data_IF_658697044154
#
_entry.id   IF_658697044154
#
_cell.length_a   1.000
_cell.length_b   1.000
_cell.length_c   1.000
_cell.angle_alpha   90.00
_cell.angle_beta   90.00
_cell.angle_gamma   90.00
#
_symmetry.space_group_name_H-M   'P 1'
#
loop_
_entity.id
_entity.type
_entity.pdbx_description
1 polymer ?
#
# COMPACT_ATOMS: atom_id res chain seq x y z
N UNK A 1 -46.62 20.63 34.68
CA UNK A 1 -46.67 20.23 33.57
C UNK A 1 -47.86 19.38 33.31
N UNK A 2 -48.90 19.32 32.25
CA UNK A 2 -50.02 18.71 32.24
C UNK A 2 -49.38 17.91 31.31
N UNK A 3 -49.11 16.68 30.82
CA UNK A 3 -49.61 15.90 30.26
C UNK A 3 -50.63 15.26 29.57
N UNK A 4 -51.58 15.43 28.33
CA UNK A 4 -52.58 14.69 27.99
C UNK A 4 -52.07 13.51 27.00
N UNK A 5 -53.24 12.75 27.58
CA UNK A 5 -52.99 10.82 26.71
C UNK A 5 -54.49 11.16 25.96
N UNK A 6 -54.48 11.74 24.57
CA UNK A 6 -55.82 11.72 23.98
C UNK A 6 -56.28 10.32 22.98
N UNK A 7 -55.80 8.93 23.42
CA UNK A 7 -56.71 8.07 23.06
C UNK A 7 -55.82 6.72 23.65
N UNK A 8 -56.52 5.75 24.46
CA UNK A 8 -55.68 4.63 24.81
C UNK A 8 -56.77 3.13 24.52
N UNK A 9 -56.43 2.05 24.01
CA UNK A 9 -57.13 0.79 23.78
C UNK A 9 -56.89 0.31 25.12
N UNK A 10 -57.89 -0.32 25.68
CA UNK A 10 -57.84 -1.36 27.29
C UNK A 10 -56.39 -2.12 27.77
N UNK A 11 -55.84 -2.54 26.85
CA UNK A 11 -54.68 -3.30 27.22
C UNK A 11 -53.25 -2.80 27.04
N UNK A 12 -53.41 -1.69 26.72
CA UNK A 12 -51.29 -0.77 26.75
C UNK A 12 -51.22 -0.45 27.53
N UNK A 13 -49.47 -0.84 27.77
CA UNK A 13 -49.32 0.27 28.98
C UNK A 13 -48.33 1.25 28.29
N UNK A 14 -48.72 2.58 28.98
CA UNK A 14 -48.38 3.34 27.94
C UNK A 14 -46.92 4.12 29.18
N UNK A 15 -45.93 4.43 28.09
CA UNK A 15 -44.56 5.11 29.15
C UNK A 15 -44.70 6.61 28.61
N UNK A 16 -45.09 7.36 29.42
CA UNK A 16 -45.25 9.25 30.06
C UNK A 16 -44.00 9.31 30.13
N UNK A 17 -42.92 9.88 29.17
CA UNK A 17 -41.66 10.55 29.91
C UNK A 17 -41.94 12.07 29.93
N UNK A 18 -41.77 12.77 30.85
CA UNK A 18 -41.55 13.58 31.19
C UNK A 18 -40.27 14.76 30.61
N UNK A 19 -40.53 16.03 29.93
CA UNK A 19 -39.15 16.67 28.77
C UNK A 19 -38.53 16.83 30.03
N UNK A 20 -38.34 17.52 31.18
CA UNK A 20 -37.52 17.85 32.73
C UNK A 20 -37.86 16.74 33.77
N UNK A 21 -36.63 16.85 34.70
CA UNK A 21 -37.09 15.90 36.09
C UNK A 21 -37.97 16.88 36.72
N UNK A 22 -39.14 16.55 37.71
CA UNK A 22 -39.41 16.54 38.52
C UNK A 22 -39.59 16.45 40.15
N UNK A 23 -39.22 16.70 40.82
CA UNK A 23 -39.44 16.55 42.14
C UNK A 23 -40.55 17.03 42.53
N UNK A 24 -41.66 15.82 43.08
CA UNK A 24 -42.67 15.94 43.82
C UNK A 24 -43.06 14.98 44.58
N UNK A 25 -44.10 15.09 45.94
CA UNK A 25 -44.19 14.63 46.82
C UNK A 25 -45.45 13.55 46.31
N UNK A 26 -46.15 14.07 45.67
CA UNK A 26 -47.69 13.84 44.98
C UNK A 26 -47.77 13.30 43.46
N UNK A 27 -48.17 12.45 42.84
CA UNK A 27 -48.64 12.48 41.37
C UNK A 27 -50.21 12.73 41.20
N UNK A 28 -50.59 13.27 40.45
CA UNK A 28 -52.31 13.51 40.17
C UNK A 28 -52.29 13.07 38.70
N UNK A 29 -53.24 12.08 38.63
CA UNK A 29 -53.98 11.49 37.36
C UNK A 29 -55.04 12.21 37.58
N UNK A 30 -55.55 12.76 36.35
CA UNK A 30 -57.17 13.73 36.52
C UNK A 30 -57.87 13.08 34.95
N UNK A 31 -59.03 12.32 34.67
CA UNK A 31 -59.44 12.57 33.87
C UNK A 31 -60.46 13.38 33.33
N UNK A 32 -60.48 14.00 31.94
CA UNK A 32 -60.98 15.32 31.59
C UNK A 32 -62.25 14.89 30.59
N UNK A 33 -62.35 13.54 30.12
CA UNK A 33 -63.30 13.33 29.23
C UNK A 33 -63.47 12.26 29.45
N UNK A 34 -64.73 11.63 30.33
CA UNK A 34 -65.44 9.83 30.17
C UNK A 34 -66.04 9.97 29.41
N UNK A 35 -66.11 8.38 28.41
CA UNK A 35 -67.34 7.93 27.92
C UNK A 35 -67.97 7.20 28.29
N UNK A 36 -68.88 6.25 27.66
CA UNK A 36 -69.91 5.03 28.41
C UNK A 36 -68.98 4.27 29.36
N UNK A 37 -67.98 4.69 29.50
CA UNK A 37 -67.29 3.01 30.55
C UNK A 37 -66.23 3.50 31.24
N UNK A 38 -66.35 2.96 32.76
CA UNK A 38 -65.56 3.65 33.44
C UNK A 38 -64.18 3.27 33.36
N UNK A 39 -63.31 4.58 33.87
CA UNK A 39 -62.00 4.49 34.14
C UNK A 39 -61.33 3.54 34.86
N UNK A 40 -60.61 3.10 34.82
CA UNK A 40 -60.06 2.12 35.51
C UNK A 40 -58.29 2.34 35.86
N UNK A 41 -57.57 2.13 36.23
CA UNK A 41 -55.91 2.05 36.21
C UNK A 41 -55.75 0.91 37.28
N UNK A 42 -54.95 -0.20 36.56
CA UNK A 42 -54.71 -1.38 36.96
C UNK A 42 -53.68 -1.26 37.86
N UNK A 43 -52.54 -0.33 37.64
CA UNK A 43 -50.71 -0.42 38.37
C UNK A 43 -50.97 1.03 37.54
N UNK A 44 -49.56 1.78 38.41
CA UNK A 44 -48.95 2.77 38.16
C UNK A 44 -47.93 2.78 38.75
N UNK A 45 -46.47 2.65 38.17
CA UNK A 45 -45.17 2.50 38.38
C UNK A 45 -44.68 4.14 37.81
N UNK A 46 -43.82 4.65 38.94
CA UNK A 46 -43.18 5.26 38.84
C UNK A 46 -41.37 5.14 38.77
N UNK A 47 -41.01 5.27 37.58
CA UNK A 47 -39.43 4.96 37.93
C UNK A 47 -38.66 6.47 37.74
N UNK A 48 -37.59 6.51 38.52
CA UNK A 48 -36.83 7.42 38.94
C UNK A 48 -35.51 7.05 37.60
N UNK A 49 -35.90 7.55 36.26
CA UNK A 49 -34.75 7.48 35.24
C UNK A 49 -33.41 8.46 35.03
N UNK A 50 -33.39 9.13 36.48
CA UNK A 50 -32.63 10.02 36.51
C UNK A 50 -30.79 9.33 36.30
N UNK A 51 -30.90 8.02 36.63
CA UNK A 51 -29.65 7.41 36.79
C UNK A 51 -29.60 6.29 36.32
N UNK A 52 -29.74 5.94 35.09
CA UNK A 52 -29.92 4.52 34.63
C UNK A 52 -28.67 4.35 34.50
N UNK A 53 -27.61 3.63 34.87
CA UNK A 53 -26.33 3.59 34.61
C UNK A 53 -25.81 2.72 32.87
N UNK A 54 -24.22 3.20 32.93
CA UNK A 54 -24.22 2.16 31.94
C UNK A 54 -23.55 0.96 32.11
N UNK A 55 -23.87 -0.32 31.24
CA UNK A 55 -23.69 -1.36 31.54
C UNK A 55 -22.01 -1.60 30.97
N UNK A 56 -22.31 -1.71 29.22
CA UNK A 56 -21.59 -2.18 28.68
C UNK A 56 -21.25 -0.88 27.88
N UNK A 57 -20.02 -1.15 26.85
CA UNK A 57 -19.89 -0.23 25.43
C UNK A 57 -19.54 -1.31 24.50
N UNK A 58 -19.52 -1.56 23.15
CA UNK A 58 -19.33 -2.09 22.05
C UNK A 58 -18.73 -1.46 20.94
N UNK A 59 -17.70 -2.16 20.10
CA UNK A 59 -17.00 -1.28 19.60
C UNK A 59 -17.49 -1.85 17.89
N UNK A 60 -17.27 -1.39 16.81
CA UNK A 60 -17.53 -1.93 15.60
C UNK A 60 -16.01 -3.05 15.33
N UNK A 61 -15.28 -2.61 15.92
CA UNK A 61 -13.67 -3.57 15.78
C UNK A 61 -12.92 -3.66 17.07
N UNK A 62 -12.67 -4.92 17.35
CA UNK A 62 -12.11 -5.17 17.88
C UNK A 62 -10.15 -5.41 18.16
N UNK A 63 -9.98 -4.96 16.47
CA UNK A 63 -8.84 -4.94 16.22
C UNK A 63 -8.88 -4.01 15.07
N UNK A 64 -7.50 -3.15 14.18
CA UNK A 64 -8.08 -2.42 13.08
C UNK A 64 -5.97 -2.46 12.34
N UNK A 65 -5.65 -2.41 11.55
CA UNK A 65 -4.83 -2.54 10.94
C UNK A 65 -4.62 -0.91 10.30
N UNK A 66 -3.71 0.10 10.41
CA UNK A 66 -3.41 1.43 9.97
C UNK A 66 -2.58 1.51 8.98
N UNK A 67 -1.95 2.36 7.54
CA UNK A 67 -1.55 1.54 6.76
C UNK A 67 -0.50 3.62 6.57
N UNK A 68 0.56 3.79 7.14
CA UNK A 68 1.33 4.87 6.79
C UNK A 68 1.73 5.31 5.91
N UNK A 69 1.80 4.32 3.93
CA UNK A 69 1.98 4.64 3.03
C UNK A 69 0.73 5.17 2.27
N UNK A 70 -0.49 4.97 2.90
CA UNK A 70 -1.73 5.36 2.40
C UNK A 70 -2.59 6.10 3.06
N UNK A 71 -2.58 7.34 2.77
CA UNK A 71 -3.55 8.04 3.29
C UNK A 71 -5.20 7.74 3.56
N UNK A 72 -5.89 6.74 2.48
CA UNK A 72 -7.01 6.36 3.16
C UNK A 72 -7.09 5.53 3.71
N UNK A 73 -5.83 4.41 4.03
CA UNK A 73 -5.99 3.71 4.89
C UNK A 73 -5.43 3.84 6.34
N UNK A 74 -4.88 5.41 6.35
CA UNK A 74 -4.22 5.60 7.80
C UNK A 74 -5.20 6.07 8.99
N UNK A 75 -6.15 6.20 8.45
CA UNK A 75 -7.81 6.59 9.65
C UNK A 75 -8.65 5.15 9.53
N UNK A 76 -9.10 5.21 10.84
CA UNK A 76 -10.24 4.68 11.04
C UNK A 76 -11.13 5.22 11.94
N UNK A 77 -12.70 4.94 11.81
CA UNK A 77 -13.69 6.11 12.55
C UNK A 77 -14.32 4.46 13.41
N UNK A 78 -13.98 4.73 14.55
CA UNK A 78 -14.36 3.38 15.79
C UNK A 78 -15.92 4.32 15.92
N UNK A 79 -17.06 3.26 15.29
CA UNK A 79 -18.39 3.20 16.13
C UNK A 79 -18.46 2.49 17.19
N UNK A 80 -19.23 3.09 17.79
CA UNK A 80 -19.30 2.44 19.33
C UNK A 80 -21.36 2.25 19.43
N UNK A 81 -21.18 1.66 20.57
CA UNK A 81 -23.08 1.72 20.96
C UNK A 81 -23.02 1.34 22.18
N UNK A 82 -23.35 2.09 23.41
CA UNK A 82 -23.82 1.65 24.99
C UNK A 82 -25.02 1.34 25.46
N UNK A 83 -25.02 0.01 26.03
CA UNK A 83 -26.19 -0.55 26.49
C UNK A 83 -25.99 -0.30 27.91
N UNK A 84 -27.97 -0.30 28.57
CA UNK A 84 -28.74 -0.18 28.03
C UNK A 84 -29.16 1.07 26.89
N UNK A 85 -30.09 1.14 26.04
CA UNK A 85 -30.49 1.95 25.05
C UNK A 85 -31.07 3.11 25.92
N UNK A 86 -31.33 3.13 26.91
CA UNK A 86 -32.33 4.02 27.64
C UNK A 86 -31.19 4.71 29.19
N UNK A 87 -29.90 4.14 29.06
CA UNK A 87 -29.36 4.76 29.81
C UNK A 87 -29.20 6.56 29.69
N UNK A 88 -28.88 7.29 31.08
CA UNK A 88 -28.79 8.31 31.35
C UNK A 88 -27.41 8.88 30.77
N UNK A 89 -26.16 7.95 30.82
CA UNK A 89 -24.85 8.20 31.37
C UNK A 89 -24.03 8.02 29.62
N UNK A 90 -24.57 8.86 28.67
CA UNK A 90 -23.67 8.93 27.51
C UNK A 90 -22.65 9.41 27.12
N UNK A 91 -22.04 10.08 28.37
CA UNK A 91 -20.92 10.51 27.62
C UNK A 91 -19.31 9.31 27.66
N UNK A 92 -18.90 9.80 27.02
CA UNK A 92 -17.36 8.70 26.95
C UNK A 92 -16.02 9.60 26.65
N UNK A 93 -15.27 8.44 27.09
CA UNK A 93 -14.15 9.02 26.90
C UNK A 93 -12.88 8.13 26.81
N UNK A 94 -12.52 9.00 25.62
CA UNK A 94 -11.74 8.17 24.58
C UNK A 94 -9.91 8.26 25.00
N UNK A 95 -9.08 7.33 24.94
CA UNK A 95 -7.41 7.17 25.03
C UNK A 95 -7.04 6.46 24.25
N UNK A 96 -5.72 6.37 23.97
CA UNK A 96 -4.40 5.93 23.15
C UNK A 96 -3.20 5.43 24.57
N UNK A 97 -3.58 4.02 24.36
CA UNK A 97 -2.55 3.54 24.90
C UNK A 97 -0.67 3.91 24.84
N UNK A 98 -0.67 4.72 23.65
CA UNK A 98 0.72 5.21 22.67
C UNK A 98 0.11 6.17 21.90
N UNK A 99 -0.40 7.57 21.99
CA UNK A 99 -0.30 8.51 21.59
C UNK A 99 0.69 8.84 20.29
N UNK A 100 2.04 8.27 20.22
CA UNK A 100 3.06 8.52 19.33
C UNK A 100 2.93 7.68 18.26
N UNK A 101 1.81 6.75 18.75
CA UNK A 101 1.69 5.12 17.51
C UNK A 101 0.33 5.82 16.97
N UNK A 102 -0.46 6.10 17.35
CA UNK A 102 -2.21 6.38 17.06
C UNK A 102 -2.84 7.25 17.90
N UNK A 103 -3.18 8.11 17.85
CA UNK A 103 -4.35 9.01 18.38
C UNK A 103 -5.38 8.72 18.04
N UNK A 104 -6.29 9.28 19.05
CA UNK A 104 -7.99 8.90 18.81
C UNK A 104 -7.86 10.50 19.13
N UNK A 105 -9.19 10.96 18.42
CA UNK A 105 -10.68 11.91 18.70
C UNK A 105 -11.44 12.09 18.08
N UNK A 106 -12.35 11.69 18.98
CA UNK A 106 -13.99 11.58 18.75
C UNK A 106 -14.44 10.46 18.18
N UNK A 107 -13.39 9.04 18.58
CA UNK A 107 -13.63 7.47 17.76
C UNK A 107 -12.95 7.49 16.59
N UNK A 108 -12.10 9.09 16.29
CA UNK A 108 -11.01 8.93 14.85
C UNK A 108 -10.20 8.77 15.43
N UNK A 109 -9.41 7.30 14.45
CA UNK A 109 -8.17 6.40 15.54
C UNK A 109 -7.13 7.67 13.89
N UNK A 110 -5.84 7.82 14.03
CA UNK A 110 -4.97 8.00 12.88
C UNK A 110 -3.83 7.48 13.46
N UNK A 111 -3.19 7.07 12.30
CA UNK A 111 -1.13 6.51 12.87
C UNK A 111 -0.49 7.52 12.32
N UNK A 112 0.52 7.44 13.72
CA UNK A 112 1.49 8.19 13.40
C UNK A 112 2.81 7.98 13.20
N UNK A 113 3.00 6.64 14.19
CA UNK A 113 4.04 5.65 13.50
C UNK A 113 4.08 4.53 13.54
N UNK A 114 5.20 3.22 12.94
CA UNK A 114 4.61 2.61 13.41
C UNK A 114 4.84 1.58 14.48
N UNK A 115 3.81 0.62 15.04
CA UNK A 115 3.71 0.37 16.03
C UNK A 115 2.17 -0.09 16.25
N UNK A 116 2.16 -1.12 17.99
CA UNK A 116 0.82 -1.04 18.40
C UNK A 116 0.61 0.16 19.44
N UNK A 117 -0.73 0.52 19.13
CA UNK A 117 -1.56 1.04 20.48
C UNK A 117 -2.86 0.23 20.70
N UNK A 118 -3.11 0.50 22.05
CA UNK A 118 -4.72 0.32 22.42
C UNK A 118 -5.52 1.40 22.99
N UNK A 119 -6.76 1.56 21.78
CA UNK A 119 -7.38 2.35 21.80
C UNK A 119 -8.54 1.97 22.93
N UNK A 120 -8.64 2.97 23.70
CA UNK A 120 -9.88 2.42 24.69
C UNK A 120 -11.03 3.32 24.75
N UNK A 121 -12.12 3.01 24.54
CA UNK A 121 -13.65 3.91 25.54
C UNK A 121 -13.87 3.38 26.45
N UNK A 122 -14.26 4.74 27.55
CA UNK A 122 -14.98 4.33 28.69
C UNK A 122 -15.87 5.32 28.88
N UNK A 123 -16.73 4.73 29.90
CA UNK A 123 -17.73 5.83 30.23
C UNK A 123 -17.37 6.63 30.73
N UNK A 124 -17.95 7.89 31.03
CA UNK A 124 -17.17 8.88 31.77
C UNK A 124 -17.19 9.11 33.33
N UNK A 125 -18.68 7.89 33.68
CA UNK A 125 -19.16 8.49 34.78
C UNK A 125 -18.90 7.08 35.14
N UNK A 126 -18.88 5.57 34.71
CA UNK A 126 -18.19 4.38 35.06
C UNK A 126 -17.43 4.05 34.30
N UNK A 127 -15.92 4.40 34.55
CA UNK A 127 -14.73 4.38 33.64
C UNK A 127 -14.45 2.48 33.64
N UNK A 128 -14.98 1.98 34.72
CA UNK A 128 -14.68 0.16 34.44
C UNK A 128 -15.61 -0.09 33.47
N UNK A 129 -16.48 0.39 32.58
CA UNK A 129 -17.37 -0.11 31.59
C UNK A 129 -16.37 0.67 30.92
N UNK A 130 -15.76 -0.38 29.75
CA UNK A 130 -14.80 0.53 28.68
C UNK A 130 -15.15 -0.83 27.75
N UNK A 131 -14.28 -0.49 26.55
CA UNK A 131 -13.93 -1.62 25.58
C UNK A 131 -12.52 -0.50 24.38
N UNK A 132 -11.88 -1.71 24.34
CA UNK A 132 -10.20 -2.18 23.52
C UNK A 132 -10.56 -2.46 22.20
N UNK A 133 -10.05 -1.36 21.45
CA UNK A 133 -9.85 -1.72 20.14
C UNK A 133 -7.73 -1.93 19.92
N UNK A 134 -7.24 -2.88 19.91
CA UNK A 134 -6.11 -2.97 18.92
C UNK A 134 -5.96 -2.46 17.65
N UNK A 135 -4.89 -1.25 17.87
CA UNK A 135 -4.72 -0.78 16.62
C UNK A 135 -3.12 -0.89 16.60
N UNK A 136 -2.86 -1.46 14.62
CA UNK A 136 -1.84 -1.84 14.49
C UNK A 136 -1.49 -0.66 13.46
N UNK A 137 -0.44 0.06 13.32
CA UNK A 137 0.25 1.06 12.67
C UNK A 137 1.62 0.43 12.08
N UNK A 138 1.44 0.25 10.37
CA UNK A 138 2.25 -0.64 9.18
C UNK A 138 2.74 0.53 8.60
N UNK A 139 3.94 0.05 7.94
CA UNK A 139 4.18 0.55 6.38
C UNK A 139 4.90 -0.47 5.91
N UNK A 140 5.04 -0.14 4.76
CA UNK A 140 6.27 -1.00 3.75
C UNK A 140 7.58 -1.15 4.16
N UNK A 141 8.64 -2.19 4.00
CA UNK A 141 9.89 -2.08 4.28
C UNK A 141 10.72 -0.74 3.55
N UNK A 142 11.44 -0.77 4.04
CA UNK A 142 12.15 0.46 2.94
C UNK A 142 12.73 -0.16 2.02
N UNK A 143 12.45 0.33 0.88
CA UNK A 143 12.89 -0.14 -0.69
C UNK A 143 14.81 -0.31 0.04
N UNK A 144 14.89 -1.60 -0.91
CA UNK A 144 16.42 -1.66 -1.33
C UNK A 144 16.95 -0.42 -2.20
N UNK A 145 18.27 -0.35 -2.13
CA UNK A 145 19.44 0.49 -3.37
C UNK A 145 19.85 -0.75 -3.58
N UNK A 146 19.40 -0.90 -5.81
CA UNK A 146 20.02 -1.82 -6.28
C UNK A 146 21.31 -1.07 -7.27
N UNK A 147 22.31 -1.83 -7.23
CA UNK A 147 23.72 -1.54 -8.30
C UNK A 147 23.56 -2.86 -9.02
N UNK A 148 24.08 -2.76 -10.37
CA UNK A 148 24.44 -3.63 -11.38
C UNK A 148 25.70 -2.85 -12.15
N UNK A 149 26.48 -4.39 -11.93
CA UNK A 149 27.62 -3.80 -12.87
C UNK A 149 28.27 -5.09 -13.67
N UNK A 150 28.69 -5.10 -14.68
CA UNK A 150 28.72 -6.20 -16.16
C UNK A 150 30.14 -6.10 -15.88
N UNK A 151 30.07 -7.46 -15.66
CA UNK A 151 31.74 -8.07 -15.50
C UNK A 151 31.60 -8.88 -16.45
N UNK A 152 32.23 -9.09 -18.26
CA UNK A 152 31.82 -9.66 -19.32
C UNK A 152 30.73 -9.90 -19.74
N UNK A 153 30.23 -11.46 -19.71
CA UNK A 153 28.99 -11.73 -20.03
C UNK A 153 28.15 -11.68 -18.76
N UNK A 154 28.85 -11.60 -17.59
CA UNK A 154 28.12 -11.59 -16.18
C UNK A 154 27.51 -10.27 -15.70
N UNK A 155 26.92 -10.50 -14.65
CA UNK A 155 26.39 -9.34 -13.97
C UNK A 155 26.47 -9.32 -12.52
N UNK A 156 27.38 -8.05 -11.71
CA UNK A 156 27.35 -8.46 -10.34
C UNK A 156 26.24 -7.42 -9.89
N UNK A 157 25.27 -8.05 -9.52
CA UNK A 157 24.00 -7.13 -8.41
C UNK A 157 24.38 -6.77 -7.01
N UNK A 158 24.28 -5.94 -6.71
CA UNK A 158 24.44 -5.96 -5.25
C UNK A 158 23.34 -4.97 -4.89
N UNK A 159 22.70 -4.96 -3.50
CA UNK A 159 21.78 -4.18 -2.96
C UNK A 159 22.25 -3.65 -1.28
N UNK A 160 21.29 -3.02 -1.14
CA UNK A 160 21.39 -2.41 0.32
C UNK A 160 20.45 -3.29 1.00
N UNK A 161 21.04 -3.59 1.98
CA UNK A 161 20.32 -4.58 3.50
C UNK A 161 18.87 -3.72 4.25
N UNK A 162 18.20 -4.46 4.14
CA UNK A 162 16.67 -3.35 4.70
C UNK A 162 16.53 -3.94 5.84
N UNK A 163 16.11 -3.37 6.90
CA UNK A 163 15.35 -3.36 8.40
C UNK A 163 14.33 -4.33 8.23
N UNK A 164 14.62 -5.07 9.01
CA UNK A 164 13.17 -6.57 8.85
C UNK A 164 12.70 -6.97 8.12
N UNK A 165 13.97 -6.93 7.02
CA UNK A 165 13.57 -7.73 6.14
C UNK A 165 14.10 -9.12 6.41
N UNK A 166 13.73 -10.51 6.25
CA UNK A 166 14.63 -12.09 6.36
C UNK A 166 14.82 -12.37 5.04
N UNK A 167 14.93 -12.27 3.82
CA UNK A 167 14.97 -12.77 2.81
C UNK A 167 14.47 -11.79 1.72
N UNK A 168 15.57 -11.82 0.55
CA UNK A 168 15.19 -10.73 -0.61
C UNK A 168 14.69 -12.05 -2.15
N UNK A 169 13.99 -11.09 -2.99
CA UNK A 169 14.36 -12.08 -4.26
C UNK A 169 14.65 -10.87 -5.02
N UNK A 170 15.67 -11.33 -5.65
CA UNK A 170 15.93 -10.78 -7.05
C UNK A 170 15.70 -10.86 -8.31
N UNK A 171 14.70 -10.16 -9.17
CA UNK A 171 14.17 -10.18 -10.77
C UNK A 171 14.97 -9.61 -11.33
N UNK A 172 15.19 -10.26 -12.71
CA UNK A 172 15.98 -9.73 -13.85
C UNK A 172 14.50 -9.47 -15.07
N UNK A 173 14.91 -8.34 -15.51
CA UNK A 173 14.22 -7.81 -16.49
C UNK A 173 15.19 -7.42 -17.85
N UNK A 174 14.85 -8.51 -19.18
CA UNK A 174 15.50 -8.39 -19.96
C UNK A 174 14.40 -6.97 -20.79
N UNK A 175 14.97 -5.79 -21.06
CA UNK A 175 14.27 -4.65 -21.63
C UNK A 175 13.96 -4.98 -23.14
N UNK A 176 14.86 -5.99 -23.50
CA UNK A 176 14.78 -6.68 -25.21
C UNK A 176 14.07 -7.63 -25.78
N UNK A 177 13.36 -8.20 -24.42
CA UNK A 177 13.00 -9.59 -24.96
C UNK A 177 11.29 -9.20 -24.14
N UNK A 178 11.33 -8.50 -23.28
CA UNK A 178 10.68 -8.08 -22.48
C UNK A 178 10.00 -9.18 -21.50
N UNK A 179 10.98 -10.62 -20.75
CA UNK A 179 11.38 -11.29 -20.03
C UNK A 179 11.60 -10.88 -18.70
N UNK A 180 10.35 -10.92 -17.62
CA UNK A 180 10.80 -11.16 -16.46
C UNK A 180 11.13 -12.70 -15.93
N UNK A 181 11.98 -12.41 -15.06
CA UNK A 181 12.15 -13.89 -14.16
C UNK A 181 12.89 -13.65 -12.52
N UNK A 182 12.70 -14.66 -11.58
CA UNK A 182 13.22 -14.32 -10.42
C UNK A 182 14.46 -15.11 -10.56
N UNK A 183 15.68 -15.29 -9.98
CA UNK A 183 16.76 -15.52 -10.26
C UNK A 183 17.49 -16.03 -9.00
N UNK A 184 17.02 -15.11 -7.87
CA UNK A 184 17.92 -15.81 -6.21
C UNK A 184 16.47 -15.59 -5.65
N UNK A 185 16.54 -16.05 -4.50
CA UNK A 185 15.78 -15.89 -3.46
C UNK A 185 16.98 -16.16 -2.64
N UNK A 186 16.52 -15.47 -1.30
CA UNK A 186 17.71 -16.00 0.08
C UNK A 186 18.11 -14.70 0.78
N UNK A 187 19.01 -14.74 1.87
CA UNK A 187 19.14 -13.91 2.59
C UNK A 187 20.74 -12.99 2.43
N UNK A 188 21.45 -13.29 1.45
CA UNK A 188 22.38 -12.56 0.90
C UNK A 188 22.28 -11.09 0.38
N UNK A 189 23.28 -10.11 -0.33
CA UNK A 189 22.83 -9.03 -0.37
C UNK A 189 23.69 -8.82 -1.84
N UNK A 190 23.67 -9.58 -2.28
CA UNK A 190 24.54 -9.53 -3.78
C UNK A 190 23.96 -11.19 -4.42
N UNK A 191 24.52 -11.05 -5.90
CA UNK A 191 24.61 -12.13 -6.49
C UNK A 191 25.13 -11.66 -7.73
N UNK A 192 25.59 -13.17 -8.29
CA UNK A 192 26.18 -12.92 -9.84
C UNK A 192 25.56 -13.45 -10.92
N UNK A 193 24.97 -12.65 -11.59
CA UNK A 193 23.84 -13.48 -12.61
C UNK A 193 25.37 -13.79 -14.41
N UNK A 194 25.11 -14.68 -14.16
CA UNK A 194 25.71 -15.54 -15.41
C UNK A 194 25.69 -15.62 -16.68
N UNK A 195 26.66 -15.92 -17.65
CA UNK A 195 26.14 -16.75 -19.03
C UNK A 195 25.46 -15.74 -19.92
N UNK A 196 25.04 -14.33 -19.46
CA UNK A 196 24.15 -13.71 -20.20
C UNK A 196 24.43 -13.96 -21.52
N UNK A 197 23.15 -13.58 -22.22
CA UNK A 197 23.29 -13.90 -23.68
C UNK A 197 23.19 -12.04 -23.93
N UNK A 198 23.46 -11.45 -25.33
CA UNK A 198 23.17 -10.24 -25.49
C UNK A 198 21.41 -10.00 -25.36
N UNK A 199 21.55 -8.46 -24.87
CA UNK A 199 20.48 -7.81 -24.21
C UNK A 199 20.79 -6.88 -23.08
N UNK A 200 19.47 -5.88 -22.93
CA UNK A 200 19.78 -5.00 -21.71
C UNK A 200 18.79 -5.16 -20.76
N UNK A 201 19.77 -5.33 -19.60
CA UNK A 201 19.09 -5.59 -18.31
C UNK A 201 18.74 -4.83 -17.35
N UNK A 202 17.73 -4.89 -16.31
CA UNK A 202 17.46 -4.51 -15.25
C UNK A 202 17.32 -5.23 -14.04
N UNK A 203 17.28 -4.80 -12.89
CA UNK A 203 17.26 -5.93 -11.58
C UNK A 203 16.26 -4.69 -10.71
N UNK A 204 15.81 -5.56 -10.05
CA UNK A 204 14.84 -5.06 -9.06
C UNK A 204 14.78 -6.22 -7.62
N UNK A 205 15.12 -5.95 -6.33
CA UNK A 205 14.73 -6.73 -5.17
C UNK A 205 13.41 -6.47 -4.33
N UNK A 206 12.89 -7.51 -4.36
CA UNK A 206 12.07 -7.71 -3.39
C UNK A 206 12.40 -7.72 -1.66
N UNK A 207 12.46 -6.93 -0.78
CA UNK A 207 12.54 -7.30 0.42
C UNK A 207 11.54 -8.36 0.92
N UNK A 208 11.76 -9.67 2.05
CA UNK A 208 10.60 -9.95 2.53
C UNK A 208 10.55 -10.16 3.80
N UNK A 209 9.46 -10.04 4.47
CA UNK A 209 9.35 -9.73 5.88
C UNK A 209 8.88 -11.25 5.95
N UNK A 210 9.20 -11.96 7.13
CA UNK A 210 8.71 -12.92 7.80
C UNK A 210 7.44 -13.00 8.60
N UNK A 211 6.47 -13.93 8.23
CA UNK A 211 5.01 -13.43 9.01
C UNK A 211 5.19 -14.08 9.80
N UNK A 212 5.87 -15.27 10.69
CA UNK A 212 5.98 -15.66 11.81
C UNK A 212 6.30 -14.81 12.66
N UNK A 213 7.56 -13.13 12.55
CA UNK A 213 8.10 -12.49 13.51
C UNK A 213 6.99 -11.75 14.00
N UNK A 214 7.70 -11.26 15.00
CA UNK A 214 6.65 -10.29 15.68
C UNK A 214 6.25 -8.73 15.09
N UNK A 215 7.34 -8.62 14.06
CA UNK A 215 6.76 -7.37 13.19
C UNK A 215 5.93 -7.44 11.88
N UNK A 216 5.43 -8.88 11.76
CA UNK A 216 4.42 -8.97 10.86
C UNK A 216 3.10 -8.06 10.67
N UNK A 217 2.98 -7.85 11.76
CA UNK A 217 1.43 -6.69 11.67
C UNK A 217 1.85 -5.24 11.68
N UNK A 218 3.30 -4.99 11.48
CA UNK A 218 3.53 -3.77 11.36
C UNK A 218 4.34 -3.35 10.48
N UNK A 219 4.64 -4.55 9.55
CA UNK A 219 5.47 -3.92 8.11
C UNK A 219 5.14 -5.29 7.09
N UNK A 220 5.38 -4.89 5.83
CA UNK A 220 4.59 -4.85 4.86
C UNK A 220 6.33 -5.33 3.35
N UNK A 221 6.17 -6.49 2.66
CA UNK A 221 6.98 -6.15 1.96
C UNK A 221 7.20 -4.94 1.01
N UNK A 222 8.74 -4.64 0.44
CA UNK A 222 8.53 -3.60 -0.39
C UNK A 222 9.42 -4.54 -1.80
N UNK A 223 9.37 -3.78 -2.51
CA UNK A 223 10.23 -3.79 -3.98
C UNK A 223 11.12 -2.29 -4.58
N UNK A 224 12.18 -2.52 -4.61
CA UNK A 224 12.75 -1.31 -5.18
C UNK A 224 12.68 -0.54 -6.20
N UNK A 225 13.64 0.17 -6.48
CA UNK A 225 13.40 0.70 -8.29
C UNK A 225 13.94 0.04 -8.77
N UNK A 226 13.82 -0.06 -10.02
CA UNK A 226 15.07 -0.60 -10.80
C UNK A 226 16.35 -0.23 -10.85
N UNK A 227 17.09 -0.89 -11.17
CA UNK A 227 18.56 -0.30 -11.44
C UNK A 227 19.09 0.38 -12.46
N UNK A 228 20.04 0.50 -12.58
CA UNK A 228 20.85 1.16 -14.13
C UNK A 228 20.77 -0.12 -14.93
N UNK A 229 20.46 0.39 -16.34
CA UNK A 229 20.43 -0.63 -17.28
C UNK A 229 21.78 -1.05 -17.67
N UNK A 230 21.56 -2.35 -17.82
CA UNK A 230 23.31 -2.97 -17.98
C UNK A 230 23.23 -3.53 -19.69
N UNK A 231 24.28 -3.49 -20.55
CA UNK A 231 24.36 -3.72 -22.16
C UNK A 231 25.44 -5.11 -21.45
N UNK A 232 24.71 -6.06 -21.79
CA UNK A 232 25.46 -7.12 -22.60
C UNK A 232 25.36 -7.13 -24.07
N UNK A 233 26.85 -6.88 -24.68
CA UNK A 233 26.86 -6.57 -25.84
C UNK A 233 26.30 -7.67 -27.19
N UNK A 234 26.01 -7.95 -28.28
CA UNK A 234 25.79 -8.55 -29.76
C UNK A 234 27.34 -8.40 -29.80
N UNK A 235 28.41 -9.35 -30.06
CA UNK A 235 29.61 -9.18 -30.60
C UNK A 235 29.17 -8.91 -32.39
N UNK A 236 30.09 -8.14 -33.08
CA UNK A 236 30.06 -8.34 -34.42
C UNK A 236 31.37 -10.10 -35.15
N UNK A 237 30.39 -10.36 -35.68
CA UNK A 237 30.43 -12.09 -36.15
C UNK A 237 31.70 -11.76 -37.35
N UNK A 238 31.23 -10.95 -38.37
CA UNK A 238 31.25 -10.39 -39.39
C UNK A 238 30.79 -9.02 -40.59
N UNK A 239 31.08 -9.04 -41.23
CA UNK A 239 31.19 -7.49 -42.27
C UNK A 239 30.96 -8.79 -44.13
N UNK A 240 29.57 -8.34 -43.92
CA UNK A 240 29.42 -8.68 -45.55
C UNK A 240 29.19 -7.65 -46.77
N UNK A 241 30.14 -8.05 -47.80
CA UNK A 241 29.89 -6.68 -49.22
C UNK A 241 29.00 -7.64 -49.68
N UNK A 242 28.03 -6.33 -50.08
CA UNK A 242 26.99 -7.20 -51.37
C UNK A 242 28.01 -7.65 -52.36
N UNK A 243 27.37 -8.50 -53.05
CA UNK A 243 28.17 -9.68 -54.56
C UNK A 243 28.39 -7.84 -55.42
N UNK A 244 27.40 -7.14 -55.37
CA UNK A 244 27.77 -6.19 -56.96
C UNK A 244 28.86 -5.45 -56.54
N UNK A 245 29.24 -5.60 -55.23
CA UNK A 245 30.11 -4.52 -54.94
C UNK A 245 31.44 -5.06 -53.92
N UNK A 246 31.87 -6.13 -54.38
CA UNK A 246 32.91 -7.05 -54.26
C UNK A 246 34.24 -6.87 -55.23
N UNK A 247 33.68 -6.58 -56.61
CA UNK A 247 34.34 -5.83 -57.61
C UNK A 247 34.03 -4.48 -58.44
N UNK A 248 34.39 -3.41 -57.92
CA UNK A 248 33.92 -1.80 -58.94
C UNK A 248 34.69 -1.96 -59.37
N UNK A 249 33.97 -0.86 -60.64
CA UNK A 249 35.10 -0.49 -61.88
C UNK A 249 34.37 1.11 -62.01
N UNK A 250 35.64 1.73 -61.53
CA UNK A 250 35.52 3.26 -61.27
C UNK A 250 36.50 4.06 -63.05
N UNK A 251 36.23 5.14 -63.46
CA UNK A 251 36.89 6.10 -64.30
C UNK A 251 37.45 6.58 -63.35
N UNK A 252 38.89 7.35 -64.17
CA UNK A 252 39.19 8.12 -63.21
C UNK A 252 38.66 9.33 -62.83
N UNK A 253 38.54 9.85 -61.79
CA UNK A 253 37.45 10.88 -61.26
C UNK A 253 36.18 10.45 -61.33
N UNK A 254 35.67 9.15 -61.07
CA UNK A 254 34.18 8.67 -60.91
C UNK A 254 34.31 8.47 -59.66
N UNK A 255 32.99 8.25 -58.73
CA UNK A 255 32.60 7.45 -57.47
C UNK A 255 31.80 6.42 -57.23
N UNK A 256 31.89 5.57 -56.50
CA UNK A 256 31.11 4.54 -56.32
C UNK A 256 30.94 4.08 -54.78
N UNK A 257 29.74 4.01 -53.92
CA UNK A 257 29.62 3.81 -52.59
C UNK A 257 29.52 2.17 -52.34
N UNK A 258 30.69 1.50 -51.58
CA UNK A 258 30.52 0.26 -51.37
C UNK A 258 29.04 -0.11 -49.98
N UNK A 259 28.38 -1.10 -50.81
CA UNK A 259 27.56 -1.56 -49.83
C UNK A 259 27.56 -2.24 -49.03
N UNK A 260 27.19 -2.40 -47.86
CA UNK A 260 27.64 -3.63 -46.74
C UNK A 260 27.12 -3.97 -45.62
N UNK A 261 26.75 -5.01 -44.75
CA UNK A 261 26.13 -5.42 -43.64
C UNK A 261 26.89 -5.93 -42.85
N UNK A 262 26.76 -5.34 -41.61
CA UNK A 262 27.59 -5.50 -40.63
C UNK A 262 26.59 -7.08 -39.75
N UNK A 263 27.32 -8.20 -39.44
CA UNK A 263 26.60 -9.12 -38.93
C UNK A 263 27.23 -10.06 -37.26
N UNK A 264 26.28 -9.83 -36.78
CA UNK A 264 24.60 -10.11 -36.99
C UNK A 264 23.83 -9.08 -37.59
N UNK A 265 22.73 -9.06 -37.71
CA UNK A 265 22.43 -7.81 -37.90
C UNK A 265 21.73 -6.67 -36.88
N UNK A 266 21.47 -7.51 -35.87
CA UNK A 266 21.49 -6.95 -34.55
C UNK A 266 23.18 -6.78 -33.62
N UNK A 267 24.07 -6.62 -34.49
CA UNK A 267 25.32 -6.55 -33.21
C UNK A 267 24.97 -5.18 -33.14
N UNK A 268 26.15 -4.66 -31.52
CA UNK A 268 25.56 -3.93 -30.66
C UNK A 268 26.56 -2.62 -31.41
N UNK A 269 27.43 -2.95 -31.89
CA UNK A 269 28.65 -1.97 -32.50
C UNK A 269 28.68 -2.08 -34.19
N UNK A 270 28.18 -1.33 -34.67
CA UNK A 270 27.68 -1.36 -36.64
C UNK A 270 28.42 -0.30 -36.76
N UNK A 271 29.72 -0.13 -36.25
CA UNK A 271 31.13 1.20 -36.77
C UNK A 271 31.68 0.65 -38.13
N UNK A 272 32.20 0.83 -39.16
CA UNK A 272 32.95 0.50 -39.88
C UNK A 272 33.83 1.46 -40.06
N UNK A 273 35.23 0.95 -40.47
CA UNK A 273 36.49 1.94 -40.69
C UNK A 273 36.50 1.31 -42.05
N UNK A 274 36.68 2.23 -43.65
CA UNK A 274 36.98 2.01 -44.54
C UNK A 274 38.67 2.37 -44.42
N UNK A 275 39.78 1.94 -45.25
CA UNK A 275 40.83 2.09 -45.77
C UNK A 275 41.12 1.40 -46.96
N UNK A 276 41.99 2.76 -47.70
CA UNK A 276 42.39 1.94 -49.42
C UNK A 276 43.99 1.19 -49.04
N UNK A 277 44.35 0.63 -49.93
CA UNK A 277 45.45 -0.25 -49.44
C UNK A 277 46.38 0.36 -50.69
N UNK A 278 46.06 1.40 -51.64
CA UNK A 278 46.63 2.14 -52.25
C UNK A 278 45.79 3.28 -52.97
N UNK A 279 45.96 3.73 -52.16
CA UNK A 279 45.65 5.83 -52.42
C UNK A 279 46.43 6.20 -53.54
N UNK A 280 46.95 6.00 -54.28
CA UNK A 280 47.31 6.42 -56.19
C UNK A 280 46.47 6.06 -57.18
N UNK A 281 45.71 4.85 -56.39
CA UNK A 281 44.74 4.20 -57.82
C UNK A 281 43.33 4.60 -57.47
N UNK A 282 43.05 4.65 -56.00
CA UNK A 282 41.53 4.64 -55.50
C UNK A 282 41.54 5.41 -53.53
N UNK A 283 41.12 6.25 -53.62
CA UNK A 283 40.93 6.51 -52.24
C UNK A 283 39.66 5.94 -51.81
N UNK A 284 39.11 6.22 -50.19
CA UNK A 284 38.17 5.51 -50.02
C UNK A 284 37.24 6.90 -48.75
N UNK A 285 36.94 7.26 -48.72
CA UNK A 285 36.27 8.23 -47.31
C UNK A 285 35.63 7.74 -46.17
N UNK A 286 35.13 7.76 -45.03
CA UNK A 286 34.54 7.71 -43.97
C UNK A 286 32.90 7.07 -44.29
N UNK A 287 32.66 7.20 -44.84
CA UNK A 287 31.26 6.77 -45.34
C UNK A 287 31.26 6.00 -46.26
N UNK A 288 32.09 4.96 -46.93
CA UNK A 288 32.60 4.06 -47.66
C UNK A 288 32.10 4.29 -49.57
N UNK A 289 32.55 5.66 -49.48
CA UNK A 289 32.56 6.55 -50.49
C UNK A 289 33.74 6.14 -51.48
N UNK A 290 34.05 5.36 -52.50
CA UNK A 290 35.42 5.24 -53.41
C UNK A 290 35.38 5.96 -54.58
N UNK A 291 36.81 6.13 -54.63
CA UNK A 291 36.97 7.60 -55.20
C UNK A 291 38.12 7.42 -56.67
N UNK A 292 38.09 6.86 -57.50
CA UNK A 292 39.12 6.46 -58.83
C UNK A 292 40.05 7.40 -59.16
#
# INVERSE_FOLDING_TARGET
DMYEVTSGIASEYRNIRLKEAVTTSHLRLQGITFGAYCFEIYEIQVYDQTNVPVESINLNYTSKKLNLDKEEDNKVELEYNIAPSNTSQTDVVWSSSNEAVAEVKNGVVAGKSVGRADITIASKDNPNVKKTCVVYVSKELDKSKVTAVRNDKNINVNWTKVAHASSYVLSRYNKITGIVNDIYEGTDTAFEDKDLTSGKYVYTVKAILDENEADANLYSNSVSEESEAVIIPEPVTGIEVANDYQHMGLFVGGSGKIRYSVLPGNATNTNVTFKSLNEKVATVDANGVVTG
#
